data_IF_582321935858
#
_entry.id   IF_582321935858
#
_cell.length_a   1.000
_cell.length_b   1.000
_cell.length_c   1.000
_cell.angle_alpha   90.00
_cell.angle_beta   90.00
_cell.angle_gamma   90.00
#
_symmetry.space_group_name_H-M   'P 1'
#
loop_
_entity.id
_entity.type
_entity.pdbx_description
1 polymer ?
#
# COMPACT_ATOMS: atom_id res chain seq x y z
N UNK A 1 -21.71 0.97 -41.22
CA UNK A 1 -21.50 1.29 -39.73
C UNK A 1 -20.10 1.09 -39.04
N UNK A 2 -20.24 2.23 -38.34
CA UNK A 2 -18.48 2.50 -38.02
C UNK A 2 -18.64 1.44 -36.84
N UNK A 3 -17.53 0.83 -36.73
CA UNK A 3 -16.72 0.03 -35.90
C UNK A 3 -16.66 0.83 -34.48
N UNK A 4 -17.19 0.87 -33.47
CA UNK A 4 -17.85 1.26 -31.91
C UNK A 4 -15.90 0.80 -31.60
N UNK A 5 -15.06 1.69 -31.36
CA UNK A 5 -14.07 1.60 -30.48
C UNK A 5 -14.09 0.98 -29.66
N UNK A 6 -14.26 -0.30 -28.79
CA UNK A 6 -14.32 -0.62 -27.87
C UNK A 6 -13.24 0.30 -26.67
N UNK A 7 -13.54 1.00 -26.52
CA UNK A 7 -12.80 1.71 -24.80
C UNK A 7 -11.46 1.01 -23.71
N UNK A 8 -11.03 0.80 -24.00
CA UNK A 8 -9.80 0.38 -23.56
C UNK A 8 -9.78 0.31 -22.27
N UNK A 9 -10.75 -0.36 -21.39
CA UNK A 9 -10.64 -0.41 -20.04
C UNK A 9 -9.64 0.59 -18.99
N UNK A 10 -9.72 1.08 -18.57
CA UNK A 10 -8.43 1.56 -17.12
C UNK A 10 -7.74 0.83 -17.01
N UNK A 11 -6.37 0.99 -16.63
CA UNK A 11 -5.72 -0.39 -16.04
C UNK A 11 -6.02 -0.37 -14.72
N UNK A 12 -5.92 -1.32 -13.44
CA UNK A 12 -5.78 -1.50 -12.40
C UNK A 12 -4.69 -1.20 -11.84
N UNK A 13 -3.97 -0.05 -10.33
CA UNK A 13 -3.19 0.61 -10.27
C UNK A 13 -2.94 0.09 -8.88
N UNK A 14 -1.86 0.13 -8.35
CA UNK A 14 -1.39 0.58 -6.77
C UNK A 14 -0.87 1.80 -6.63
N UNK A 15 -2.18 2.51 -6.21
CA UNK A 15 -2.13 3.78 -5.68
C UNK A 15 -1.88 4.60 -4.46
N UNK A 16 -1.07 5.81 -4.10
CA UNK A 16 -0.66 6.56 -2.77
C UNK A 16 -1.89 7.29 -2.61
N UNK A 17 -3.01 7.59 -2.09
CA UNK A 17 -3.90 8.79 -1.79
C UNK A 17 -3.59 9.48 -0.67
N UNK A 18 -4.02 10.68 -0.94
CA UNK A 18 -3.79 12.16 -0.11
C UNK A 18 -4.71 12.03 0.82
N UNK A 19 -4.46 12.47 1.99
CA UNK A 19 -5.81 12.59 3.06
C UNK A 19 -7.09 13.70 2.92
N UNK A 20 -8.46 13.42 2.98
CA UNK A 20 -9.29 14.06 2.74
C UNK A 20 -9.56 15.77 2.66
N UNK A 21 -8.65 16.30 3.15
CA UNK A 21 -7.92 17.55 3.65
C UNK A 21 -6.96 18.12 2.27
N UNK A 22 -5.94 17.33 1.93
CA UNK A 22 -5.43 17.61 0.98
C UNK A 22 -5.36 17.54 -0.67
N UNK A 23 -6.94 16.65 -0.55
CA UNK A 23 -7.70 16.10 -1.88
C UNK A 23 -8.52 17.10 -2.21
N UNK A 24 -9.31 17.49 -1.55
CA UNK A 24 -10.18 18.98 -1.47
C UNK A 24 -9.17 20.10 -1.88
N UNK A 25 -8.12 20.72 -1.30
CA UNK A 25 -6.97 21.72 -1.93
C UNK A 25 -6.61 21.37 -3.49
N UNK A 26 -6.78 20.24 -3.79
CA UNK A 26 -5.84 20.17 -5.16
C UNK A 26 -7.38 20.00 -5.89
N UNK A 27 -8.24 19.41 -5.26
CA UNK A 27 -9.70 19.68 -5.99
C UNK A 27 -10.13 21.24 -6.32
N UNK A 28 -9.44 22.05 -5.07
CA UNK A 28 -9.83 23.65 -5.53
C UNK A 28 -9.38 24.49 -6.36
N UNK A 29 -7.72 23.51 -6.68
CA UNK A 29 -6.20 23.89 -7.35
C UNK A 29 -7.40 23.97 -9.00
N UNK A 30 -8.27 22.74 -9.31
CA UNK A 30 -8.67 21.97 -10.29
C UNK A 30 -10.22 23.47 -10.58
N UNK A 31 -10.85 23.48 -9.55
CA UNK A 31 -11.88 24.56 -9.49
C UNK A 31 -11.42 25.74 -10.33
N UNK A 32 -10.19 26.46 -9.46
CA UNK A 32 -9.62 27.78 -10.11
C UNK A 32 -9.00 27.82 -11.20
N UNK A 33 -8.66 26.44 -11.82
CA UNK A 33 -8.07 26.38 -13.44
C UNK A 33 -8.95 26.31 -14.42
N UNK A 34 -9.98 25.69 -13.90
CA UNK A 34 -11.77 25.81 -14.43
C UNK A 34 -12.35 27.14 -15.29
N UNK A 35 -12.26 27.92 -13.55
CA UNK A 35 -13.02 29.35 -13.49
C UNK A 35 -11.72 30.22 -14.30
N UNK A 36 -10.37 29.57 -14.41
CA UNK A 36 -10.04 30.27 -15.91
C UNK A 36 -9.43 29.79 -16.99
N UNK A 37 -10.61 29.56 -17.26
CA UNK A 37 -11.24 28.95 -18.79
C UNK A 37 -10.21 27.97 -19.38
N UNK A 38 -9.88 26.91 -18.20
CA UNK A 38 -8.62 26.07 -18.73
C UNK A 38 -9.98 24.93 -18.77
N UNK A 39 -9.57 23.22 -19.33
CA UNK A 39 -10.19 21.87 -19.22
C UNK A 39 -10.94 21.97 -17.90
N UNK A 40 -12.22 21.15 -17.77
CA UNK A 40 -12.34 20.70 -16.58
C UNK A 40 -11.69 19.24 -16.06
N UNK A 41 -10.73 19.25 -14.90
CA UNK A 41 -10.36 18.18 -14.29
C UNK A 41 -10.94 17.37 -13.24
N UNK A 42 -11.25 15.89 -13.61
CA UNK A 42 -12.43 14.76 -12.81
C UNK A 42 -11.52 13.94 -12.15
N UNK A 43 -10.95 13.70 -12.55
CA UNK A 43 -9.54 12.66 -11.32
C UNK A 43 -9.29 12.66 -10.14
N UNK A 44 -9.58 11.43 -9.68
CA UNK A 44 -9.25 11.71 -7.92
C UNK A 44 -7.99 12.05 -7.72
N UNK A 45 -6.92 12.88 -7.02
CA UNK A 45 -5.81 12.83 -6.87
C UNK A 45 -4.81 11.91 -6.00
N UNK A 46 -4.36 11.47 -6.89
CA UNK A 46 -3.13 10.29 -6.14
C UNK A 46 -1.79 10.47 -7.06
N UNK A 47 -0.44 9.85 -6.37
CA UNK A 47 0.67 9.24 -6.49
C UNK A 47 0.36 7.87 -7.51
N UNK A 48 0.71 7.21 -8.64
CA UNK A 48 1.11 6.02 -8.85
C UNK A 48 2.22 5.35 -8.61
N UNK A 49 2.06 4.16 -7.99
CA UNK A 49 3.20 3.46 -7.67
C UNK A 49 3.60 2.72 -8.84
N UNK A 50 2.62 1.48 -9.09
CA UNK A 50 2.44 0.41 -11.01
C UNK A 50 1.20 0.70 -10.94
N UNK A 51 1.23 0.20 -12.14
CA UNK A 51 -0.08 -0.11 -13.22
C UNK A 51 -0.32 -1.16 -14.13
N UNK A 52 -1.23 -2.31 -14.55
CA UNK A 52 -1.31 -3.49 -15.11
C UNK A 52 -3.04 -3.34 -15.82
N UNK A 53 -3.10 -3.39 -17.33
CA UNK A 53 -4.19 -3.87 -17.49
C UNK A 53 -5.22 -4.50 -16.74
N UNK A 54 -4.48 -5.54 -15.98
CA UNK A 54 -5.20 -6.27 -14.86
C UNK A 54 -4.04 -7.08 -13.85
N UNK A 55 -4.17 -6.55 -12.78
CA UNK A 55 -2.82 -6.48 -11.48
C UNK A 55 -2.24 -7.40 -11.30
N UNK A 56 -0.91 -8.89 -11.36
CA UNK A 56 -0.84 -9.72 -11.13
C UNK A 56 -0.96 -9.57 -9.47
N UNK A 57 -0.94 -10.87 -8.98
CA UNK A 57 -0.66 -10.91 -7.22
C UNK A 57 0.37 -10.79 -7.16
N UNK A 58 1.54 -10.96 -7.50
CA UNK A 58 2.79 -10.77 -6.80
C UNK A 58 3.38 -9.23 -6.02
N UNK A 59 2.71 -8.14 -7.15
CA UNK A 59 3.14 -6.82 -7.06
C UNK A 59 2.15 -6.39 -5.81
N UNK A 60 1.15 -6.74 -5.96
CA UNK A 60 0.09 -6.39 -4.29
C UNK A 60 0.50 -7.10 -2.96
N UNK A 61 1.01 -8.50 -3.35
CA UNK A 61 1.80 -9.04 -2.32
C UNK A 61 2.62 -8.35 -1.68
N UNK A 62 3.36 -7.98 -2.19
CA UNK A 62 5.10 -7.02 -2.12
C UNK A 62 4.14 -6.05 -1.81
N UNK A 63 3.54 -5.29 -2.04
CA UNK A 63 3.01 -4.17 -1.61
C UNK A 63 2.29 -3.96 -0.38
N UNK A 64 1.97 -5.00 -0.06
CA UNK A 64 1.23 -5.58 1.18
C UNK A 64 2.03 -5.57 2.05
N UNK A 65 3.34 -6.35 1.95
CA UNK A 65 4.36 -6.61 2.62
C UNK A 65 4.96 -5.19 2.98
N UNK A 66 5.35 -4.25 2.22
CA UNK A 66 6.49 -3.25 2.54
C UNK A 66 5.66 -1.66 2.64
N UNK A 67 4.62 -1.60 2.32
CA UNK A 67 4.02 -0.27 2.65
C UNK A 67 3.21 -0.13 3.65
N UNK A 68 2.96 -0.85 4.60
CA UNK A 68 2.55 -0.53 6.07
C UNK A 68 3.09 -0.14 6.73
N UNK A 69 4.54 -0.26 6.67
CA UNK A 69 5.65 0.43 7.72
C UNK A 69 6.36 1.75 6.86
N UNK A 70 5.55 2.12 5.39
CA UNK A 70 6.35 3.49 5.19
C UNK A 70 4.51 4.37 4.77
N UNK A 71 3.98 4.00 5.29
CA UNK A 71 2.27 4.47 5.31
C UNK A 71 2.04 5.08 6.41
N UNK A 72 1.98 5.94 6.96
CA UNK A 72 1.70 7.65 6.09
C UNK A 72 3.27 8.26 5.68
N UNK A 73 3.18 8.60 4.54
CA UNK A 73 4.58 8.88 3.65
C UNK A 73 4.30 10.88 3.29
N UNK A 74 5.42 11.33 3.63
CA UNK A 74 5.59 12.47 3.31
C UNK A 74 6.17 13.00 2.14
N UNK A 75 5.91 14.04 1.18
CA UNK A 75 6.85 14.65 -0.41
C UNK A 75 6.51 15.70 -0.44
N UNK A 76 7.84 16.00 -1.13
CA UNK A 76 7.72 17.13 -1.35
C UNK A 76 7.95 17.59 -3.03
N UNK A 77 7.05 18.70 -2.98
CA UNK A 77 7.08 19.31 -4.35
C UNK A 77 8.20 19.75 -4.87
N UNK A 78 8.91 19.04 -6.13
CA UNK A 78 10.26 19.86 -6.40
C UNK A 78 9.91 20.42 -7.92
N UNK A 79 8.95 20.00 -8.54
CA UNK A 79 8.76 20.83 -9.57
C UNK A 79 7.39 20.49 -10.56
N UNK A 80 7.05 21.14 -11.96
CA UNK A 80 6.44 20.49 -12.77
C UNK A 80 6.99 20.26 -13.73
N UNK A 81 6.10 18.83 -14.46
CA UNK A 81 6.54 18.31 -15.40
C UNK A 81 5.46 18.09 -16.46
N UNK A 82 5.85 18.12 -17.21
CA UNK A 82 5.12 17.57 -19.16
C UNK A 82 5.57 16.31 -18.94
N UNK A 83 4.30 15.41 -19.18
CA UNK A 83 4.20 14.03 -19.82
C UNK A 83 3.57 14.12 -21.43
N UNK A 84 4.39 13.64 -21.67
CA UNK A 84 3.64 12.90 -23.39
C UNK A 84 4.54 13.98 -24.64
N UNK A 85 4.29 13.47 -25.73
CA UNK A 85 5.39 14.46 -27.31
C UNK A 85 4.06 14.76 -27.99
N UNK A 86 2.81 14.40 -28.06
CA UNK A 86 1.92 14.55 -28.78
C UNK A 86 1.21 15.50 -28.41
N UNK A 87 -0.13 15.83 -29.36
CA UNK A 87 -1.05 16.43 -29.25
C UNK A 87 -1.84 16.76 -27.70
N UNK A 88 -1.71 15.83 -27.18
CA UNK A 88 -2.10 15.52 -25.74
C UNK A 88 -1.14 15.17 -24.93
N UNK A 89 -0.90 16.10 -24.05
CA UNK A 89 -0.19 16.30 -22.74
C UNK A 89 -0.93 16.58 -21.52
N UNK A 90 0.21 16.01 -20.44
CA UNK A 90 -0.31 15.82 -18.93
C UNK A 90 0.01 16.68 -18.22
N UNK A 91 0.08 18.07 -17.45
CA UNK A 91 0.86 18.01 -16.56
C UNK A 91 0.76 17.69 -14.50
N UNK A 92 2.05 17.67 -14.39
CA UNK A 92 1.56 16.77 -13.03
C UNK A 92 2.73 17.68 -12.09
N UNK A 93 2.68 17.52 -11.06
CA UNK A 93 3.38 17.87 -9.82
C UNK A 93 4.80 17.01 -9.94
N UNK A 94 6.15 17.07 -9.88
CA UNK A 94 7.39 16.53 -9.49
C UNK A 94 7.14 16.16 -7.81
N UNK A 95 7.35 14.91 -7.57
CA UNK A 95 7.44 14.51 -6.15
C UNK A 95 8.85 14.05 -5.68
N UNK A 96 9.31 14.47 -4.78
CA UNK A 96 10.18 13.13 -3.86
C UNK A 96 9.83 12.89 -2.42
N UNK A 97 10.20 11.79 -2.21
CA UNK A 97 10.28 11.31 -0.63
C UNK A 97 11.33 10.56 -0.31
N UNK A 98 11.06 9.75 0.73
CA UNK A 98 12.71 9.39 1.10
C UNK A 98 12.77 7.93 0.86
N UNK A 99 14.35 7.71 0.83
CA UNK A 99 14.60 6.46 0.25
C UNK A 99 13.92 5.13 0.30
N UNK A 100 13.36 4.70 1.58
CA UNK A 100 12.88 3.81 2.29
C UNK A 100 11.74 3.45 1.06
N UNK A 101 10.88 4.52 1.25
CA UNK A 101 9.59 4.54 0.16
C UNK A 101 10.20 4.64 -1.82
N UNK A 102 10.74 5.24 -2.05
CA UNK A 102 11.31 5.26 -2.96
C UNK A 102 11.55 3.81 -3.46
N UNK A 103 12.33 3.25 -3.03
CA UNK A 103 13.25 1.87 -2.83
C UNK A 103 11.99 0.96 -2.97
N UNK A 104 11.33 0.71 -1.78
CA UNK A 104 9.94 -0.03 -1.98
C UNK A 104 9.18 -0.36 -3.30
N UNK A 105 8.82 0.98 -4.09
CA UNK A 105 7.92 1.57 -4.77
C UNK A 105 8.43 0.90 -6.20
N UNK A 106 10.42 1.02 -5.95
CA UNK A 106 11.01 0.75 -7.52
C UNK A 106 10.59 -0.84 -7.25
N UNK A 107 11.04 -1.55 -6.09
CA UNK A 107 11.07 -3.10 -6.17
C UNK A 107 9.44 -3.39 -6.26
N UNK A 108 8.31 -2.70 -5.86
CA UNK A 108 7.00 -3.27 -6.39
C UNK A 108 6.73 -3.38 -7.92
N UNK A 109 7.57 -1.73 -8.40
CA UNK A 109 6.99 -1.86 -9.97
C UNK A 109 8.21 -2.58 -10.33
N UNK A 110 9.38 -3.25 -9.82
CA UNK A 110 10.45 -4.19 -10.82
C UNK A 110 9.04 -5.77 -10.87
N UNK A 111 8.09 -6.07 -9.66
CA UNK A 111 7.97 -7.33 -9.41
C UNK A 111 7.28 -7.47 -10.62
N UNK A 112 6.30 -6.01 -11.17
CA UNK A 112 5.11 -6.34 -12.23
C UNK A 112 5.94 -6.85 -13.32
N UNK A 113 5.29 -7.64 -14.04
CA UNK A 113 6.03 -8.35 -15.34
C UNK A 113 5.37 -7.22 -16.22
N UNK A 114 4.15 -6.84 -16.37
CA UNK A 114 3.14 -5.94 -16.92
C UNK A 114 3.58 -4.06 -17.46
N UNK A 115 4.31 -4.04 -15.79
CA UNK A 115 4.66 -2.98 -15.54
C UNK A 115 5.58 -2.27 -17.15
N UNK A 116 6.20 -1.36 -16.37
CA UNK A 116 7.06 -0.19 -16.92
C UNK A 116 8.42 -0.45 -16.95
N UNK A 117 8.88 -1.78 -15.99
CA UNK A 117 10.24 -2.07 -15.49
C UNK A 117 10.26 -1.07 -13.90
N UNK A 118 11.54 -1.35 -13.55
CA UNK A 118 11.69 -0.66 -11.92
C UNK A 118 11.17 -0.08 -11.79
N UNK A 119 11.30 1.55 -12.53
CA UNK A 119 11.43 2.91 -12.74
C UNK A 119 9.81 3.43 -11.96
N UNK A 120 10.24 4.40 -10.90
CA UNK A 120 9.28 5.08 -10.33
C UNK A 120 9.60 6.94 -10.52
N UNK A 121 8.99 7.42 -11.04
CA UNK A 121 8.68 8.89 -10.78
C UNK A 121 7.46 9.39 -10.44
N UNK A 122 7.58 9.60 -9.05
CA UNK A 122 6.24 9.73 -8.05
C UNK A 122 5.56 11.29 -8.49
N UNK A 123 4.63 11.62 -9.06
CA UNK A 123 3.99 12.71 -9.74
C UNK A 123 2.34 12.79 -9.03
N UNK A 124 2.03 14.24 -9.31
CA UNK A 124 0.64 14.37 -9.07
C UNK A 124 0.27 15.21 -10.08
N UNK A 125 -0.75 14.29 -10.59
CA UNK A 125 -1.23 14.77 -11.99
C UNK A 125 -2.31 16.06 -11.80
N UNK A 126 -2.19 16.62 -12.18
CA UNK A 126 -2.42 18.55 -12.19
C UNK A 126 -3.45 18.73 -13.81
N UNK A 127 -3.22 18.36 -14.74
CA UNK A 127 -4.07 18.58 -15.66
C UNK A 127 -4.02 17.57 -16.95
N UNK A 128 -4.59 16.24 -17.15
CA UNK A 128 -4.75 15.48 -17.69
C UNK A 128 -5.24 15.77 -19.23
N UNK A 129 -4.33 15.19 -20.20
CA UNK A 129 -4.81 14.99 -21.37
C UNK A 129 -4.97 16.62 -21.89
N UNK A 130 -4.62 17.61 -21.97
CA UNK A 130 -4.50 19.15 -22.44
C UNK A 130 -4.09 19.14 -23.48
N UNK A 131 -4.77 19.65 -24.57
CA UNK A 131 -4.18 20.31 -25.83
C UNK A 131 -2.58 20.62 -25.52
N UNK A 132 -2.06 20.56 -26.47
CA UNK A 132 -0.23 21.57 -26.27
C UNK A 132 0.05 22.72 -26.17
N UNK A 133 -1.36 23.22 -27.21
CA UNK A 133 -1.30 24.77 -27.25
C UNK A 133 -1.53 25.41 -26.01
N UNK A 134 -2.02 24.91 -25.15
CA UNK A 134 -2.81 25.45 -23.80
C UNK A 134 -1.39 25.17 -22.51
N UNK A 135 -0.66 24.61 -22.64
CA UNK A 135 -0.11 23.33 -21.48
C UNK A 135 1.01 25.23 -21.28
N UNK A 136 1.70 25.55 -21.95
CA UNK A 136 2.43 26.93 -20.90
C UNK A 136 1.66 28.04 -20.45
N UNK A 137 0.31 28.03 -20.97
CA UNK A 137 -0.72 29.33 -20.12
C UNK A 137 -1.18 28.37 -18.59
N UNK A 138 -1.00 27.09 -19.02
CA UNK A 138 -2.05 26.15 -17.75
C UNK A 138 -0.98 25.90 -17.13
N UNK A 139 0.46 25.91 -16.99
CA UNK A 139 1.66 25.78 -15.68
C UNK A 139 1.81 27.26 -15.27
N UNK A 140 1.24 28.45 -16.19
CA UNK A 140 1.73 29.29 -15.27
C UNK A 140 0.57 29.82 -14.27
N UNK A 141 -0.87 29.27 -14.94
CA UNK A 141 -1.84 29.56 -13.88
C UNK A 141 -2.19 29.06 -12.90
N UNK A 142 -1.42 27.51 -12.87
CA UNK A 142 -1.11 26.63 -11.71
C UNK A 142 0.17 27.35 -10.81
N UNK A 143 0.49 27.72 -10.91
CA UNK A 143 2.05 28.21 -10.41
C UNK A 143 1.20 29.27 -9.49
N UNK A 144 0.62 30.29 -9.99
CA UNK A 144 -0.24 31.44 -9.58
C UNK A 144 -1.15 30.98 -8.64
N UNK A 145 -1.46 29.92 -9.08
CA UNK A 145 -2.55 29.53 -7.72
C UNK A 145 -2.29 29.00 -6.50
N UNK A 146 -1.33 27.91 -6.99
CA UNK A 146 -0.28 27.17 -6.01
C UNK A 146 0.96 27.67 -5.62
N UNK A 147 1.63 28.91 -6.09
CA UNK A 147 2.75 29.18 -5.28
C UNK A 147 3.00 29.73 -3.89
N UNK A 148 2.20 29.63 -3.03
CA UNK A 148 2.33 29.47 -2.09
C UNK A 148 1.56 27.96 -0.96
N UNK A 149 1.08 27.17 -1.60
CA UNK A 149 0.27 26.17 -1.28
C UNK A 149 0.83 24.87 -1.78
N UNK A 150 0.84 23.67 -0.75
CA UNK A 150 0.80 22.34 -0.93
C UNK A 150 2.32 22.15 -1.92
N UNK A 151 3.24 22.68 -0.81
CA UNK A 151 4.49 22.48 -1.35
C UNK A 151 5.35 20.98 -0.59
N UNK A 152 3.94 20.61 0.49
CA UNK A 152 4.21 19.32 1.07
C UNK A 152 3.17 18.04 0.71
N UNK A 153 3.45 16.92 0.82
CA UNK A 153 1.85 16.68 0.22
C UNK A 153 2.02 15.33 1.38
N UNK A 154 1.07 14.30 1.88
CA UNK A 154 0.67 13.40 2.68
C UNK A 154 0.50 12.10 1.42
N UNK A 155 0.73 11.30 1.58
CA UNK A 155 0.03 9.54 1.04
C UNK A 155 -0.12 9.29 2.19
N UNK A 156 -1.73 9.47 2.47
CA UNK A 156 -2.16 8.76 3.94
C UNK A 156 -2.72 7.40 4.08
N UNK A 157 -2.71 7.27 2.35
CA UNK A 157 -3.12 5.26 2.83
C UNK A 157 -2.37 4.90 1.11
N UNK A 158 -2.43 3.81 1.06
CA UNK A 158 -2.05 2.85 -0.35
C UNK A 158 -3.55 2.00 -0.58
N UNK A 159 -3.00 1.87 -1.56
CA UNK A 159 -4.62 1.31 -2.17
C UNK A 159 -4.14 0.44 -3.16
N UNK A 160 -5.14 -0.71 -3.76
CA UNK A 160 -5.54 -1.35 -5.44
C UNK A 160 -7.05 -1.14 -5.56
N UNK A 161 -6.33 -0.22 -6.69
CA UNK A 161 -7.51 0.28 -7.41
C UNK A 161 -7.67 -0.71 -8.72
N UNK A 162 -9.57 -1.02 -8.70
CA UNK A 162 -9.42 -1.93 -9.72
C UNK A 162 -10.36 -1.36 -10.82
N UNK A 163 -10.70 -0.64 -11.44
CA UNK A 163 -11.65 0.18 -11.94
C UNK A 163 -13.38 -0.51 -12.89
N UNK A 164 -12.57 -1.56 -13.55
CA UNK A 164 -13.73 -2.32 -13.77
C UNK A 164 -14.73 -2.71 -13.13
N UNK A 165 -14.18 -2.75 -11.53
CA UNK A 165 -15.68 -3.50 -10.55
C UNK A 165 -15.58 -2.25 -9.26
N UNK A 166 -15.02 -1.31 -9.94
CA UNK A 166 -15.62 -0.61 -8.49
C UNK A 166 -14.33 -0.60 -7.67
N UNK A 167 -13.56 -1.24 -7.29
CA UNK A 167 -12.93 -2.10 -5.87
C UNK A 167 -11.87 -0.99 -5.91
N UNK A 168 -11.86 -0.48 -4.25
CA UNK A 168 -10.87 -0.70 -3.72
C UNK A 168 -10.11 -1.40 -2.51
N UNK A 169 -9.13 -1.50 -2.62
CA UNK A 169 -8.36 -2.69 -1.80
C UNK A 169 -7.24 -1.57 -1.07
N UNK A 170 -7.30 -1.55 0.21
CA UNK A 170 -6.83 -1.15 1.23
C UNK A 170 -5.22 -1.88 1.37
N UNK A 171 -4.34 -1.48 1.33
CA UNK A 171 -2.97 -1.81 1.10
C UNK A 171 -1.99 -1.13 2.13
N UNK A 172 -1.88 -0.19 2.63
CA UNK A 172 -1.84 0.38 3.63
C UNK A 172 -2.09 1.92 4.67
N UNK A 173 -1.92 2.34 5.87
CA UNK A 173 -2.43 3.65 5.94
C UNK A 173 -3.89 3.99 6.77
N UNK A 174 -4.61 4.92 6.32
CA UNK A 174 -5.61 4.80 6.78
C UNK A 174 -6.97 4.09 5.79
N UNK A 175 -7.47 3.49 7.03
CA UNK A 175 -8.58 2.18 6.70
C UNK A 175 -7.70 1.23 6.47
N UNK A 176 -6.79 1.02 6.11
CA UNK A 176 -5.78 -0.05 6.70
C UNK A 176 -5.81 -0.85 8.32
N UNK A 177 -6.07 -2.03 8.12
CA UNK A 177 -6.31 -2.85 8.88
C UNK A 177 -7.06 -2.65 10.25
N UNK A 178 -8.16 -1.43 10.36
CA UNK A 178 -8.85 -1.54 11.03
C UNK A 178 -9.51 -2.41 11.42
N UNK A 179 -9.79 -3.51 10.90
CA UNK A 179 -10.15 -4.94 11.48
C UNK A 179 -8.87 -6.12 12.22
N UNK A 180 -9.82 -6.51 13.29
CA UNK A 180 -8.88 -7.56 14.01
C UNK A 180 -8.45 -8.89 13.15
N UNK A 181 -6.87 -9.27 13.17
CA UNK A 181 -6.71 -10.02 12.44
C UNK A 181 -6.65 -11.32 13.92
N UNK A 182 -7.07 -12.24 13.25
CA UNK A 182 -7.30 -13.41 14.28
C UNK A 182 -6.22 -14.71 13.53
N UNK A 183 -5.38 -15.26 14.05
CA UNK A 183 -5.00 -16.77 13.86
C UNK A 183 -5.14 -17.97 14.37
N UNK A 184 -5.49 -18.88 14.32
CA UNK A 184 -5.96 -20.48 14.71
C UNK A 184 -5.29 -21.09 14.22
N UNK A 185 -5.02 -22.26 15.06
CA UNK A 185 -3.90 -23.36 14.73
C UNK A 185 -2.92 -23.96 15.41
N UNK A 186 -2.44 -25.02 14.63
CA UNK A 186 -1.97 -25.82 15.37
C UNK A 186 0.15 -25.66 15.58
N UNK A 187 0.91 -25.85 16.13
CA UNK A 187 1.78 -26.57 16.25
C UNK A 187 2.33 -27.30 16.14
N UNK A 188 2.62 -28.31 14.95
CA UNK A 188 3.39 -29.94 15.72
C UNK A 188 4.49 -30.49 15.44
N UNK A 189 5.21 -30.99 17.07
CA UNK A 189 6.52 -31.61 16.78
C UNK A 189 5.85 -33.01 15.94
N UNK A 190 7.58 -33.05 15.40
CA UNK A 190 7.45 -34.45 14.98
C UNK A 190 8.10 -35.62 15.97
N UNK A 191 8.92 -34.81 16.69
CA UNK A 191 9.05 -35.72 17.65
C UNK A 191 9.64 -34.91 19.29
N UNK A 192 9.82 -35.89 20.40
CA UNK A 192 9.73 -35.22 21.86
C UNK A 192 10.89 -34.34 21.99
N UNK A 193 11.94 -34.51 21.03
CA UNK A 193 12.85 -33.37 21.43
C UNK A 193 12.28 -32.00 20.42
N UNK A 194 11.97 -31.84 19.62
CA UNK A 194 11.44 -30.12 19.16
C UNK A 194 10.31 -30.22 19.93
N UNK A 195 9.54 -30.88 20.94
CA UNK A 195 8.48 -30.58 22.21
C UNK A 195 9.42 -29.84 22.99
N UNK A 196 10.64 -30.32 23.73
CA UNK A 196 11.56 -30.04 24.59
C UNK A 196 12.00 -28.52 24.16
N UNK A 197 11.90 -28.13 22.70
CA UNK A 197 12.25 -26.98 22.22
C UNK A 197 11.38 -26.38 22.70
N UNK A 198 10.16 -26.10 22.26
CA UNK A 198 9.07 -25.50 22.21
C UNK A 198 9.20 -25.28 23.75
N UNK A 199 8.53 -26.25 24.24
CA UNK A 199 8.57 -25.80 26.08
C UNK A 199 9.52 -25.34 26.51
N UNK A 200 11.13 -25.35 26.22
CA UNK A 200 11.95 -24.41 26.84
C UNK A 200 11.33 -22.97 26.51
N UNK A 201 11.22 -22.25 24.83
CA UNK A 201 11.64 -21.35 24.31
C UNK A 201 9.98 -20.60 24.15
N UNK A 202 8.95 -21.32 24.35
CA UNK A 202 7.79 -20.84 24.14
C UNK A 202 7.75 -19.82 25.39
N UNK A 203 7.55 -19.65 26.97
CA UNK A 203 7.63 -18.67 27.85
C UNK A 203 8.16 -17.23 27.68
N UNK A 204 9.33 -17.59 26.65
CA UNK A 204 9.62 -15.98 26.52
C UNK A 204 9.50 -15.62 25.17
N UNK A 205 8.66 -16.41 24.27
CA UNK A 205 7.99 -16.11 22.93
C UNK A 205 6.41 -15.48 23.43
N UNK A 206 5.58 -15.95 24.69
CA UNK A 206 4.97 -15.45 24.61
C UNK A 206 4.62 -14.24 25.44
N UNK A 207 5.92 -14.08 26.08
CA UNK A 207 6.23 -12.73 26.62
C UNK A 207 6.02 -11.40 26.02
N UNK A 208 7.18 -11.96 24.98
CA UNK A 208 7.72 -10.56 24.05
C UNK A 208 6.99 -10.48 22.85
N UNK A 209 5.97 -11.44 23.08
CA UNK A 209 4.26 -11.21 21.74
C UNK A 209 3.39 -10.28 22.49
N UNK A 210 3.47 -10.54 23.74
CA UNK A 210 2.13 -10.08 24.75
C UNK A 210 2.23 -8.66 24.92
N UNK A 211 3.85 -8.35 24.63
CA UNK A 211 4.74 -6.82 24.70
C UNK A 211 4.05 -6.38 23.32
N UNK A 212 4.27 -6.99 22.63
CA UNK A 212 3.85 -6.17 20.97
C UNK A 212 3.01 -4.81 21.12
N UNK A 213 3.01 -3.72 20.35
CA UNK A 213 2.22 -2.77 20.24
C UNK A 213 1.15 -3.56 19.72
N UNK A 214 -0.09 -3.64 19.58
CA UNK A 214 -1.52 -4.31 18.82
C UNK A 214 -2.06 -5.39 19.07
N UNK A 215 -0.91 -6.58 19.72
CA UNK A 215 -1.57 -7.42 20.39
C UNK A 215 -2.38 -7.73 21.13
N UNK A 216 -3.69 -7.97 20.82
CA UNK A 216 -4.73 -7.95 22.01
C UNK A 216 -4.98 -9.35 22.94
N UNK A 217 -4.27 -10.76 22.38
CA UNK A 217 -4.39 -11.73 22.88
C UNK A 217 -3.44 -12.93 22.24
N UNK A 218 -2.79 -13.06 22.96
CA UNK A 218 -1.42 -14.40 22.64
C UNK A 218 -1.62 -15.39 23.45
N UNK A 219 -1.80 -16.70 22.80
CA UNK A 219 -1.92 -18.10 23.98
C UNK A 219 -1.95 -19.34 22.83
N UNK A 220 -1.19 -20.26 23.54
CA UNK A 220 -0.45 -21.25 22.77
C UNK A 220 -0.35 -22.21 23.87
N UNK A 221 -1.40 -22.78 23.95
CA UNK A 221 -1.73 -24.09 25.07
C UNK A 221 -1.02 -25.23 24.78
N UNK A 222 -0.43 -26.66 25.53
CA UNK A 222 -0.37 -27.61 24.71
C UNK A 222 -1.75 -28.56 24.87
N UNK A 223 -1.48 -29.37 23.82
CA UNK A 223 -3.21 -30.21 23.16
C UNK A 223 -2.74 -31.47 23.83
N UNK A 224 -3.35 -32.40 24.00
CA UNK A 224 -3.85 -33.97 24.44
C UNK A 224 -2.38 -34.35 23.87
N UNK A 225 -1.68 -35.43 24.12
CA UNK A 225 -0.13 -36.25 23.37
C UNK A 225 1.06 -35.57 23.47
N UNK A 226 0.90 -34.32 24.00
CA UNK A 226 2.69 -33.91 24.26
C UNK A 226 3.36 -33.65 22.72
N UNK A 227 2.77 -33.55 21.65
CA UNK A 227 3.95 -33.12 20.50
C UNK A 227 2.91 -32.10 19.77
N UNK A 228 1.50 -31.52 19.78
CA UNK A 228 0.94 -30.53 19.75
C UNK A 228 0.33 -29.47 20.30
N UNK A 229 0.48 -27.99 19.88
CA UNK A 229 0.24 -27.01 20.94
C UNK A 229 -1.00 -26.06 19.57
N UNK A 230 -2.38 -25.97 20.73
CA UNK A 230 -2.91 -24.97 20.02
C UNK A 230 -2.00 -23.83 20.08
N UNK A 231 -2.78 -22.93 19.16
CA UNK A 231 -2.09 -21.67 19.22
C UNK A 231 -3.60 -20.60 18.81
N UNK A 232 -3.26 -19.43 19.81
CA UNK A 232 -4.50 -18.79 19.04
C UNK A 232 -4.16 -17.14 19.27
N UNK A 233 -4.07 -16.51 18.37
CA UNK A 233 -3.56 -15.04 18.24
C UNK A 233 -4.19 -13.84 18.04
N UNK A 234 -4.56 -12.72 18.50
CA UNK A 234 -5.14 -11.82 17.61
C UNK A 234 -4.66 -10.36 18.09
N UNK A 235 -4.90 -9.80 16.73
CA UNK A 235 -4.01 -8.08 16.35
C UNK A 235 -5.14 -7.74 16.34
N UNK A 236 -4.82 -6.09 16.97
CA UNK A 236 -5.62 -5.36 16.76
C UNK A 236 -6.00 -5.07 14.87
N UNK A 237 -5.04 -5.24 13.70
CA UNK A 237 -4.67 -4.71 13.05
C UNK A 237 -4.00 -5.22 12.23
N UNK A 238 -3.47 -5.65 10.91
CA UNK A 238 -2.43 -5.85 9.80
C UNK A 238 -1.53 -5.63 9.76
N UNK A 239 -1.60 -4.48 10.43
CA UNK A 239 0.42 -3.74 11.03
C UNK A 239 0.86 -4.14 12.23
N UNK A 240 0.00 -4.44 13.09
CA UNK A 240 0.73 -5.08 14.13
C UNK A 240 0.63 -6.81 13.86
N UNK A 241 -0.22 -7.54 13.22
CA UNK A 241 0.42 -8.80 13.13
C UNK A 241 1.44 -8.74 11.65
N UNK A 242 1.73 -8.12 10.91
CA UNK A 242 3.29 -7.80 9.86
C UNK A 242 4.47 -7.56 10.93
N UNK A 243 3.95 -6.72 12.17
CA UNK A 243 5.31 -6.61 12.78
C UNK A 243 5.57 -7.49 13.71
N UNK A 244 4.86 -8.24 13.85
CA UNK A 244 4.77 -9.59 15.09
C UNK A 244 5.10 -10.38 14.17
N UNK A 245 4.88 -10.55 12.98
CA UNK A 245 5.78 -12.01 11.73
C UNK A 245 7.04 -11.24 11.23
N UNK A 246 7.41 -10.21 11.60
CA UNK A 246 8.84 -9.89 11.08
C UNK A 246 9.72 -10.14 12.32
N UNK A 247 9.13 -9.60 13.46
CA UNK A 247 9.95 -10.11 14.56
C UNK A 247 10.23 -11.25 14.77
N UNK A 248 9.24 -12.22 14.88
CA UNK A 248 9.24 -14.04 14.50
C UNK A 248 10.28 -14.66 13.90
N UNK A 249 10.50 -14.21 12.41
CA UNK A 249 11.41 -14.87 11.71
C UNK A 249 12.53 -14.08 12.08
N UNK A 250 12.87 -13.09 12.71
CA UNK A 250 13.90 -12.25 13.45
C UNK A 250 14.95 -13.28 14.63
N UNK A 251 14.25 -13.50 15.36
CA UNK A 251 13.74 -13.78 16.74
C UNK A 251 14.70 -15.33 16.86
N UNK A 252 14.94 -15.56 18.13
CA UNK A 252 15.41 -16.74 18.65
C UNK A 252 13.96 -17.97 18.71
N UNK A 253 13.09 -17.71 19.12
CA UNK A 253 11.97 -18.58 18.82
C UNK A 253 11.85 -18.85 17.63
N UNK A 254 12.11 -17.85 16.61
CA UNK A 254 11.85 -18.51 15.07
C UNK A 254 12.90 -18.83 14.53
N UNK A 255 14.12 -19.27 14.56
CA UNK A 255 15.07 -19.62 15.00
C UNK A 255 15.18 -21.18 14.89
N UNK A 256 14.71 -21.44 16.13
CA UNK A 256 14.98 -22.99 17.02
C UNK A 256 13.81 -23.24 16.37
N UNK A 257 12.94 -23.16 16.01
CA UNK A 257 11.59 -23.38 15.72
C UNK A 257 11.34 -23.46 14.38
N UNK A 258 12.23 -23.46 13.24
CA UNK A 258 12.20 -23.26 11.90
C UNK A 258 11.42 -24.64 11.41
N UNK A 259 12.15 -25.52 12.12
CA UNK A 259 11.91 -27.00 11.29
C UNK A 259 10.28 -27.35 11.97
N UNK A 260 9.49 -27.01 12.52
CA UNK A 260 8.40 -27.34 13.08
C UNK A 260 7.23 -27.48 12.66
N UNK A 261 6.49 -27.96 12.27
CA UNK A 261 5.18 -27.43 11.48
C UNK A 261 4.26 -26.62 11.87
N UNK A 262 4.01 -26.26 11.17
CA UNK A 262 2.58 -25.20 11.55
C UNK A 262 1.37 -25.23 10.42
N UNK A 263 0.49 -25.91 11.20
CA UNK A 263 -1.22 -25.55 10.12
C UNK A 263 -2.40 -24.23 10.95
N UNK A 264 -1.97 -23.29 10.61
CA UNK A 264 -2.67 -22.31 10.57
C UNK A 264 -3.60 -21.34 9.58
N UNK A 265 -4.61 -20.80 9.98
CA UNK A 265 -5.67 -20.46 9.35
C UNK A 265 -5.53 -18.60 10.33
N UNK A 266 -5.78 -17.99 9.15
CA UNK A 266 -5.69 -16.71 9.20
C UNK A 266 -6.94 -16.14 9.24
N UNK A 267 -7.74 -15.21 9.67
CA UNK A 267 -9.10 -14.49 9.24
C UNK A 267 -9.01 -13.40 9.68
N UNK A 268 -9.55 -12.54 8.98
CA UNK A 268 -9.84 -11.03 9.65
C UNK A 268 -10.93 -10.89 9.48
N UNK A 269 -11.42 -9.69 10.17
CA UNK A 269 -12.68 -9.60 10.79
C UNK A 269 -13.49 -8.32 9.27
N UNK A 270 -14.27 -9.24 9.47
CA UNK A 270 -15.90 -8.63 7.82
C UNK A 270 -15.99 -7.29 8.85
N UNK A 271 -15.86 -5.88 8.29
CA UNK A 271 -16.07 -5.10 8.50
C UNK A 271 -17.51 -4.70 8.18
N UNK A 272 -18.66 -4.55 8.83
CA UNK A 272 -19.88 -3.57 8.65
C UNK A 272 -19.47 -2.41 8.16
#
# INVERSE_FOLDING_TARGET
MPEGKLSVASPENILLHLPAEEEAQVRQIYAELEARGFPPQQQTPHITVTFAPHMPAEPVELASELLPSLIPARFQRVGTVVFGTKRRQTVAWLLETDDALEIAARRISACNPVGRGPRWTPHLTMGLRLPREIVPGYIRALDEIASARMKELTAARAALWRPRVGQLTILAGEGFGSREVRVTGRLICASPSEAEIVERHLPRHVELTRAEPGCLHFEVLPAAGGLVWNVHERFADEVAFGAHRRRVAGSEWGQVTAGIERSYTVEKSSGF
#
